data_IF_350647227235
#
_entry.id   IF_350647227235
#
_cell.length_a   1.000
_cell.length_b   1.000
_cell.length_c   1.000
_cell.angle_alpha   90.00
_cell.angle_beta   90.00
_cell.angle_gamma   90.00
#
_symmetry.space_group_name_H-M   'P 1'
#
loop_
_entity.id
_entity.type
_entity.pdbx_description
1 polymer ?
#
# COMPACT_ATOMS: atom_id res chain seq x y z
N UNK A 1 -16.07 -18.57 2.91
CA UNK A 1 -15.74 -17.61 3.25
C UNK A 1 -14.61 -17.49 4.21
N UNK A 2 -13.13 -17.49 4.00
CA UNK A 2 -12.03 -17.22 5.14
C UNK A 2 -12.08 -15.71 5.12
N UNK A 3 -13.11 -15.26 6.22
CA UNK A 3 -13.57 -14.01 7.13
C UNK A 3 -11.99 -13.44 7.01
N UNK A 4 -10.95 -13.80 6.42
CA UNK A 4 -9.58 -12.80 6.03
C UNK A 4 -9.31 -12.21 5.05
N UNK A 5 -8.99 -10.86 5.47
CA UNK A 5 -8.58 -9.62 4.52
C UNK A 5 -9.65 -8.88 3.87
N UNK A 6 -10.05 -7.80 4.21
CA UNK A 6 -9.03 -6.71 3.90
C UNK A 6 -8.83 -5.71 5.09
N UNK A 7 -7.86 -6.59 6.14
CA UNK A 7 -7.94 -5.83 7.46
C UNK A 7 -6.80 -4.41 7.08
N UNK A 8 -5.78 -4.56 5.64
CA UNK A 8 -5.06 -3.60 5.38
C UNK A 8 -5.75 -2.49 5.00
N UNK A 9 -6.89 -2.10 4.94
CA UNK A 9 -7.97 -0.96 4.42
C UNK A 9 -8.51 -0.19 5.01
N UNK A 10 -8.44 -0.78 6.79
CA UNK A 10 -8.50 0.01 7.66
C UNK A 10 -6.85 0.59 8.27
N UNK A 11 -6.33 0.59 7.66
CA UNK A 11 -4.42 1.10 8.56
C UNK A 11 -4.96 2.14 8.83
N UNK A 12 -4.95 2.79 10.04
CA UNK A 12 -4.65 4.49 9.92
C UNK A 12 -3.46 4.79 9.89
N UNK A 13 -3.60 6.08 8.40
CA UNK A 13 -2.14 6.37 8.00
C UNK A 13 -0.95 6.33 9.23
N UNK A 14 -1.42 6.88 10.36
CA UNK A 14 -0.64 6.76 11.62
C UNK A 14 0.55 5.45 11.47
N UNK A 15 -0.18 4.02 11.22
CA UNK A 15 0.17 2.65 11.50
C UNK A 15 1.41 2.55 10.40
N UNK A 16 0.07 3.27 9.04
CA UNK A 16 1.24 3.18 7.84
C UNK A 16 2.47 3.89 7.97
N UNK A 17 2.79 5.28 8.83
CA UNK A 17 3.87 5.50 8.94
C UNK A 17 5.26 4.95 9.41
N UNK A 18 4.34 4.20 10.47
CA UNK A 18 5.01 3.66 11.82
C UNK A 18 5.93 2.47 11.00
N UNK A 19 5.14 1.66 10.25
CA UNK A 19 5.23 0.63 9.52
C UNK A 19 6.93 0.61 8.24
N UNK A 20 6.36 2.27 7.37
CA UNK A 20 7.58 2.60 6.85
C UNK A 20 8.62 3.04 7.22
N UNK A 21 8.77 3.56 8.53
CA UNK A 21 10.01 3.76 9.26
C UNK A 21 10.80 2.37 9.73
N UNK A 22 9.76 1.21 10.05
CA UNK A 22 10.44 0.00 10.04
C UNK A 22 11.41 -0.54 8.84
N UNK A 23 10.26 -0.47 7.75
CA UNK A 23 11.21 -0.66 6.43
C UNK A 23 12.13 0.01 6.23
N UNK A 24 12.36 1.78 6.33
CA UNK A 24 13.60 2.11 6.55
C UNK A 24 14.41 1.85 7.25
N UNK A 25 14.42 1.73 8.63
CA UNK A 25 15.17 1.18 9.04
C UNK A 25 15.75 0.21 8.19
N UNK A 26 15.45 -1.27 8.54
CA UNK A 26 15.55 -2.38 8.10
C UNK A 26 16.23 -2.73 6.82
N UNK A 27 15.60 -1.59 5.50
CA UNK A 27 16.76 -1.30 5.24
C UNK A 27 18.27 -0.51 4.45
N UNK A 28 18.25 0.08 5.52
CA UNK A 28 19.74 0.81 6.39
C UNK A 28 20.49 -0.24 6.67
N UNK A 29 19.57 -0.68 7.67
CA UNK A 29 20.66 -2.31 8.23
C UNK A 29 20.81 -3.13 6.92
N UNK A 30 20.07 -3.82 6.28
CA UNK A 30 20.63 -4.61 5.34
C UNK A 30 21.71 -4.01 4.39
N UNK A 31 21.59 -3.01 3.99
CA UNK A 31 22.77 -2.45 3.05
C UNK A 31 23.89 -2.56 3.50
N UNK A 32 24.12 -1.84 5.70
CA UNK A 32 25.12 -1.43 5.96
C UNK A 32 25.43 0.18 5.12
N UNK A 33 24.03 0.74 5.01
CA UNK A 33 24.28 2.21 4.55
C UNK A 33 24.77 3.10 5.58
N UNK A 34 25.47 3.99 5.15
CA UNK A 34 25.78 5.44 6.33
C UNK A 34 24.33 6.17 6.27
N UNK A 35 24.16 6.73 7.56
CA UNK A 35 22.98 7.56 8.07
C UNK A 35 22.89 8.95 6.86
N UNK A 36 23.88 9.28 6.21
CA UNK A 36 23.60 10.39 5.10
C UNK A 36 23.14 9.83 3.84
N UNK A 37 22.77 8.33 3.73
CA UNK A 37 22.31 8.07 2.73
C UNK A 37 20.70 8.24 2.09
N UNK A 38 20.20 8.68 1.64
CA UNK A 38 18.98 9.27 1.39
C UNK A 38 17.91 8.17 1.58
N UNK A 39 16.62 7.90 1.86
CA UNK A 39 15.89 6.59 1.61
C UNK A 39 15.21 6.45 0.46
N UNK A 40 15.37 6.99 -0.38
CA UNK A 40 14.78 7.10 -1.73
C UNK A 40 15.88 6.35 -2.76
N UNK A 41 17.13 6.91 -2.27
CA UNK A 41 18.33 6.45 -3.30
C UNK A 41 18.43 4.65 -2.63
N UNK A 42 17.93 4.46 -1.37
CA UNK A 42 18.10 2.92 -1.10
C UNK A 42 16.72 1.95 -1.52
N UNK A 43 15.83 2.87 -1.22
CA UNK A 43 14.54 2.28 -2.17
C UNK A 43 14.57 1.71 -3.61
N UNK A 44 14.92 3.15 -4.42
CA UNK A 44 15.30 3.26 -5.63
C UNK A 44 16.57 2.21 -6.30
N UNK A 45 17.28 1.88 -5.64
CA UNK A 45 18.65 1.10 -6.05
C UNK A 45 18.00 -0.73 -5.29
N UNK A 46 17.65 -0.74 -4.43
CA UNK A 46 16.77 -1.97 -3.95
C UNK A 46 15.56 -2.37 -4.89
N UNK A 47 15.54 -1.70 -5.55
CA UNK A 47 13.97 -1.72 -6.06
C UNK A 47 12.67 -2.21 -5.29
N UNK A 48 12.55 -1.78 -3.99
CA UNK A 48 11.87 -2.18 -2.80
C UNK A 48 10.88 -1.35 -3.20
N UNK A 49 9.72 -1.64 -3.07
CA UNK A 49 8.30 -0.87 -3.12
C UNK A 49 8.12 -0.36 -1.75
N UNK A 50 7.30 0.85 -1.39
CA UNK A 50 6.97 1.41 -0.04
C UNK A 50 6.00 0.45 0.43
N UNK A 51 5.52 0.61 1.55
CA UNK A 51 4.21 -0.38 2.36
C UNK A 51 3.38 0.32 1.80
N UNK A 52 3.04 1.67 1.43
CA UNK A 52 1.67 2.08 0.87
C UNK A 52 1.57 1.56 -0.68
N UNK A 53 2.82 1.25 -1.94
CA UNK A 53 2.38 0.72 -2.63
C UNK A 53 2.13 -0.78 -2.70
N UNK A 54 3.06 -1.25 -1.92
CA UNK A 54 2.56 -2.45 -1.82
C UNK A 54 1.31 -3.11 -0.99
N UNK A 55 0.85 -2.22 -0.14
CA UNK A 55 -0.67 -2.61 0.48
C UNK A 55 -1.74 -1.91 -0.78
N UNK A 56 -1.27 -0.61 -1.35
CA UNK A 56 -2.22 -0.87 -2.65
C UNK A 56 -2.56 -2.00 -3.64
N UNK A 57 -1.33 -2.03 -4.02
CA UNK A 57 -1.13 -3.43 -5.56
C UNK A 57 -2.12 -4.50 -4.64
N UNK A 58 -1.51 -4.80 -3.56
CA UNK A 58 -1.80 -6.59 -2.67
C UNK A 58 -3.58 -6.17 -3.10
N UNK A 59 -3.81 -4.53 -2.25
CA UNK A 59 -5.11 -4.58 -2.21
C UNK A 59 -6.15 -4.66 -3.73
N UNK A 60 -5.46 -4.12 -4.51
CA UNK A 60 -6.09 -4.22 -5.57
C UNK A 60 -5.83 -6.08 -6.59
N UNK A 61 -5.07 -6.34 -6.30
CA UNK A 61 -5.03 -8.16 -6.76
C UNK A 61 -5.89 -8.79 -6.13
N UNK A 62 -6.27 -8.80 -4.43
CA UNK A 62 -7.37 -9.62 -3.91
C UNK A 62 -8.81 -8.83 -4.67
N UNK A 63 -8.81 -7.65 -4.72
CA UNK A 63 -10.69 -7.53 -5.19
C UNK A 63 -10.35 -7.84 -6.40
N UNK A 64 -9.34 -7.67 -7.40
CA UNK A 64 -9.45 -8.27 -8.74
C UNK A 64 -9.95 -9.57 -8.83
N UNK A 65 -8.67 -10.33 -7.87
CA UNK A 65 -9.23 -12.17 -7.78
C UNK A 65 -11.24 -12.33 -7.19
N UNK A 66 -11.15 -11.27 -6.30
CA UNK A 66 -12.48 -11.61 -5.50
C UNK A 66 -13.51 -11.31 -7.07
N UNK A 67 -13.52 -10.28 -7.97
CA UNK A 67 -14.42 -10.31 -8.51
C UNK A 67 -14.37 -11.43 -9.56
N UNK A 68 -13.29 -11.99 -10.43
CA UNK A 68 -13.66 -13.11 -10.86
C UNK A 68 -13.86 -14.37 -10.49
N UNK A 69 -14.30 -14.38 -8.79
CA UNK A 69 -14.60 -15.68 -8.28
C UNK A 69 -15.52 -16.47 -8.86
N UNK A 70 -15.99 -17.85 -8.87
CA UNK A 70 -17.06 -18.64 -9.88
C UNK A 70 -18.32 -18.14 -8.81
N UNK A 71 -18.20 -17.45 -7.38
CA UNK A 71 -19.25 -17.68 -6.38
C UNK A 71 -19.64 -16.24 -6.75
N UNK A 72 -21.31 -15.61 -6.86
CA UNK A 72 -21.26 -14.45 -6.84
C UNK A 72 -21.46 -13.78 -5.86
N UNK A 73 -21.59 -14.58 -4.55
CA UNK A 73 -21.67 -13.79 -2.98
C UNK A 73 -19.98 -13.27 -3.15
N UNK A 74 -19.26 -13.84 -3.50
CA UNK A 74 -17.48 -13.11 -3.41
C UNK A 74 -17.72 -12.14 -4.05
N UNK A 75 -18.72 -12.35 -5.69
CA UNK A 75 -17.83 -11.70 -6.45
C UNK A 75 -18.90 -10.09 -6.29
N UNK A 76 -19.90 -10.14 -5.71
CA UNK A 76 -21.01 -8.98 -5.74
C UNK A 76 -20.52 -8.32 -4.29
N UNK A 77 -19.69 -8.95 -3.22
CA UNK A 77 -18.92 -8.56 -2.58
C UNK A 77 -17.55 -6.75 -2.45
N UNK A 78 -17.20 -7.41 -3.76
CA UNK A 78 -15.83 -6.71 -4.30
C UNK A 78 -16.32 -5.42 -5.08
N UNK A 79 -18.06 -5.89 -5.22
CA UNK A 79 -18.39 -4.42 -6.17
C UNK A 79 -18.87 -3.45 -5.15
N UNK A 80 -19.15 -3.88 -3.85
CA UNK A 80 -19.92 -2.73 -3.37
C UNK A 80 -19.32 -1.98 -2.54
N UNK A 81 -20.20 -0.38 -2.92
CA UNK A 81 -20.28 0.77 -2.70
C UNK A 81 -20.63 0.76 -1.01
N UNK A 82 -19.95 1.34 -0.25
CA UNK A 82 -20.25 1.69 1.11
C UNK A 82 -20.96 2.93 1.25
N UNK A 83 -22.14 2.92 1.93
CA UNK A 83 -23.09 4.24 1.75
C UNK A 83 -22.66 5.23 2.24
N UNK A 84 -22.23 6.70 2.00
CA UNK A 84 -21.77 7.65 2.56
C UNK A 84 -21.89 7.66 3.65
N UNK A 85 -20.77 8.02 4.91
CA UNK A 85 -20.93 7.64 6.04
C UNK A 85 -21.33 8.52 7.29
N UNK A 86 -22.81 7.79 7.40
CA UNK A 86 -23.69 8.74 8.62
C UNK A 86 -22.82 8.68 9.65
N UNK A 87 -22.30 8.87 10.34
CA UNK A 87 -22.00 9.39 11.59
C UNK A 87 -21.21 8.11 12.82
N UNK A 88 -21.35 6.80 12.10
CA UNK A 88 -21.45 5.80 13.51
C UNK A 88 -20.62 4.43 12.83
N UNK A 89 -21.17 4.23 11.94
CA UNK A 89 -21.30 3.36 10.89
C UNK A 89 -19.85 3.04 9.77
N UNK A 90 -18.85 3.24 10.13
CA UNK A 90 -17.94 3.17 8.98
C UNK A 90 -17.38 1.82 8.60
N UNK A 91 -17.81 1.27 7.28
CA UNK A 91 -17.83 -0.07 6.50
C UNK A 91 -16.31 -0.05 6.11
N UNK A 92 -15.47 -1.38 6.02
CA UNK A 92 -14.58 -1.19 5.57
C UNK A 92 -14.54 -1.03 4.17
N UNK A 93 -13.89 0.00 3.58
CA UNK A 93 -13.19 0.60 2.48
C UNK A 93 -12.43 -0.94 1.24
N UNK A 94 -12.68 -0.87 0.06
CA UNK A 94 -12.16 -1.76 -0.57
C UNK A 94 -10.91 -1.40 -1.12
N UNK A 95 -10.63 0.13 -1.41
CA UNK A 95 -9.71 0.95 -1.99
C UNK A 95 -8.86 1.78 -0.57
N UNK A 96 -7.34 1.67 -0.70
CA UNK A 96 -6.66 2.30 0.02
C UNK A 96 -6.69 3.90 -0.42
N UNK A 97 -7.52 4.90 -0.37
CA UNK A 97 -7.73 5.92 -1.12
C UNK A 97 -6.95 7.27 -0.90
N UNK A 98 -5.97 6.60 0.33
CA UNK A 98 -5.22 7.78 0.72
C UNK A 98 -4.18 8.29 -0.42
N UNK A 99 -3.30 9.60 -0.04
CA UNK A 99 -3.11 10.24 -1.19
C UNK A 99 -0.84 8.95 -0.85
N UNK A 100 -0.70 9.60 -1.76
CA UNK A 100 0.95 8.96 -1.71
C UNK A 100 1.36 9.20 -0.86
N UNK A 101 2.52 9.19 0.13
CA UNK A 101 4.02 9.55 0.98
C UNK A 101 4.54 10.15 0.05
N UNK A 102 4.93 11.41 0.57
CA UNK A 102 6.09 12.30 0.07
C UNK A 102 7.61 11.50 -0.17
N UNK A 103 7.46 9.96 0.48
CA UNK A 103 8.79 9.71 0.12
C UNK A 103 8.25 8.52 -1.61
N UNK A 104 7.08 8.28 -1.28
CA UNK A 104 6.38 7.06 -2.38
C UNK A 104 6.57 8.29 -3.78
N UNK A 105 6.30 9.46 -3.76
CA UNK A 105 6.49 10.51 -4.87
C UNK A 105 7.93 11.14 -5.29
N UNK A 106 8.33 10.45 -4.06
CA UNK A 106 10.27 11.32 -4.87
C UNK A 106 10.77 9.43 -5.14
N UNK A 107 10.31 8.50 -4.50
CA UNK A 107 10.84 7.13 -5.69
C UNK A 107 10.21 7.03 -6.86
N UNK A 108 9.39 7.35 -7.53
CA UNK A 108 8.56 6.95 -8.44
C UNK A 108 8.93 8.35 -9.69
N UNK A 109 9.22 9.72 -9.05
CA UNK A 109 10.41 10.66 -9.76
C UNK A 109 11.94 9.92 -10.25
N UNK A 110 12.53 9.18 -9.30
CA UNK A 110 13.62 8.64 -9.41
C UNK A 110 13.56 7.71 -10.38
N UNK A 111 12.54 6.84 -10.20
CA UNK A 111 12.18 6.10 -11.72
C UNK A 111 11.94 6.31 -12.62
N UNK A 112 10.89 7.39 -13.05
CA UNK A 112 11.13 7.96 -13.61
C UNK A 112 12.26 8.49 -14.80
N UNK A 113 12.76 9.05 -14.00
CA UNK A 113 14.02 10.26 -14.23
C UNK A 113 14.69 8.85 -14.76
N UNK A 114 15.11 7.78 -14.44
CA UNK A 114 15.82 6.60 -14.56
C UNK A 114 15.51 5.92 -16.01
N UNK A 115 14.29 5.84 -16.47
CA UNK A 115 13.83 5.47 -17.49
C UNK A 115 13.91 6.39 -18.68
N UNK A 116 14.05 7.59 -18.44
CA UNK A 116 14.49 8.95 -19.25
C UNK A 116 15.88 8.84 -19.88
N UNK A 117 16.88 8.36 -19.48
CA UNK A 117 17.82 8.25 -19.94
C UNK A 117 18.12 7.10 -20.83
#
# INVERSE_FOLDING_TARGET
MTYACPVFAHTTPNIIKKLQKIQSKFCKQATDAHWCVKNSVLHGDSELPNINKLMKDASKRFFDMAQSHPNPLIASAAIYEPPPAHHFLRRPRNILSDPPHALTSEVEKLSEAKIMQ
#
